data_IF_846816007926
#
_entry.id   IF_846816007926
#
_cell.length_a   1.000
_cell.length_b   1.000
_cell.length_c   1.000
_cell.angle_alpha   90.00
_cell.angle_beta   90.00
_cell.angle_gamma   90.00
#
_symmetry.space_group_name_H-M   'P 1'
#
loop_
_entity.id
_entity.type
_entity.pdbx_description
1 polymer ?
#
# COMPACT_ATOMS: atom_id res chain seq x y z
N UNK A 1 18.58 7.47 21.83
CA UNK A 1 17.69 7.92 21.24
C UNK A 1 16.69 7.04 21.10
N UNK A 2 16.11 6.73 22.16
CA UNK A 2 15.11 5.72 22.95
C UNK A 2 13.50 6.89 23.27
N UNK A 3 13.18 8.06 23.10
CA UNK A 3 11.86 8.64 23.18
C UNK A 3 10.98 8.67 22.47
N UNK A 4 11.35 8.11 20.89
CA UNK A 4 10.78 7.92 20.16
C UNK A 4 10.08 6.66 19.97
N UNK A 5 10.19 5.32 20.22
CA UNK A 5 10.06 4.58 20.59
C UNK A 5 8.51 3.75 21.38
N UNK A 6 8.71 4.52 22.99
CA UNK A 6 8.17 4.06 23.88
C UNK A 6 6.89 5.18 23.46
N UNK A 7 6.88 6.27 23.04
CA UNK A 7 6.18 6.98 22.71
C UNK A 7 4.62 6.34 21.61
N UNK A 8 5.34 5.69 20.61
CA UNK A 8 4.89 4.98 19.34
C UNK A 8 3.86 3.65 20.04
N UNK A 9 4.59 3.12 20.95
CA UNK A 9 4.03 1.87 22.00
C UNK A 9 3.03 2.03 22.60
N UNK A 10 3.12 3.25 23.12
CA UNK A 10 1.85 3.65 24.17
C UNK A 10 0.69 3.99 23.50
N UNK A 11 1.13 4.68 22.28
CA UNK A 11 -0.04 5.19 21.22
C UNK A 11 -1.01 3.94 20.82
N UNK A 12 -0.14 2.84 20.70
CA UNK A 12 -1.30 1.92 19.74
C UNK A 12 -1.20 0.94 21.13
N UNK A 13 -0.44 1.31 21.77
CA UNK A 13 -1.37 0.07 22.99
C UNK A 13 -2.47 0.68 23.20
N UNK A 14 -2.85 2.35 23.35
CA UNK A 14 -3.90 3.08 24.40
C UNK A 14 -4.95 2.94 23.12
N UNK A 15 -4.95 2.83 21.75
CA UNK A 15 -5.85 3.00 20.37
C UNK A 15 -6.60 1.26 20.74
N UNK A 16 -6.00 0.52 21.19
CA UNK A 16 -6.27 -0.92 20.62
C UNK A 16 -6.12 -1.83 22.34
N UNK A 17 -6.69 -1.12 23.04
CA UNK A 17 -6.72 -1.14 24.80
C UNK A 17 -8.33 -1.69 24.79
N UNK A 18 -9.06 -1.61 24.01
CA UNK A 18 -10.79 -2.22 23.96
C UNK A 18 -11.15 -2.11 22.81
N UNK A 19 -12.07 -2.61 22.30
CA UNK A 19 -12.80 -2.47 20.82
C UNK A 19 -13.50 -1.15 20.95
N UNK A 20 -13.82 -0.72 22.20
CA UNK A 20 -14.38 0.85 22.41
C UNK A 20 -13.70 2.08 22.00
N UNK A 21 -12.44 1.79 22.57
CA UNK A 21 -11.16 2.51 22.16
C UNK A 21 -10.90 2.70 20.79
N UNK A 22 -10.76 1.32 20.21
CA UNK A 22 -10.40 1.06 18.62
C UNK A 22 -11.67 2.11 17.99
N UNK A 23 -12.98 1.98 18.20
CA UNK A 23 -14.00 3.03 17.68
C UNK A 23 -14.49 3.95 17.97
N UNK A 24 -13.59 4.52 18.74
CA UNK A 24 -13.37 6.14 19.41
C UNK A 24 -12.48 6.25 18.92
N UNK A 25 -11.79 6.24 18.33
CA UNK A 25 -10.21 6.60 17.26
C UNK A 25 -10.84 6.49 16.01
N UNK A 26 -11.31 5.58 15.54
CA UNK A 26 -11.97 5.69 14.41
C UNK A 26 -13.18 7.01 13.99
N UNK A 27 -13.61 7.10 15.02
CA UNK A 27 -14.85 7.84 14.69
C UNK A 27 -14.38 9.28 14.91
N UNK A 28 -13.11 9.87 15.48
CA UNK A 28 -12.47 10.90 14.93
C UNK A 28 -11.76 10.87 14.06
N UNK A 29 -11.38 9.87 13.40
CA UNK A 29 -11.07 10.19 11.83
C UNK A 29 -11.64 10.05 11.15
N UNK A 30 -12.99 9.74 11.21
CA UNK A 30 -13.98 10.09 10.37
C UNK A 30 -15.04 11.54 9.78
N UNK A 31 -14.71 11.63 11.72
CA UNK A 31 -15.34 13.21 11.87
C UNK A 31 -14.37 14.12 11.00
N UNK A 32 -13.06 13.69 11.04
CA UNK A 32 -11.74 14.67 10.74
C UNK A 32 -12.06 14.70 9.29
N UNK A 33 -12.37 13.29 8.69
CA UNK A 33 -12.41 12.93 6.86
C UNK A 33 -13.94 13.85 6.62
N UNK A 34 -14.47 14.08 7.15
CA UNK A 34 -15.38 14.47 6.84
C UNK A 34 -15.66 16.30 6.95
N UNK A 35 -15.36 16.57 8.10
CA UNK A 35 -15.26 17.90 8.31
C UNK A 35 -14.41 18.70 7.45
N UNK A 36 -12.91 18.13 7.21
CA UNK A 36 -12.28 18.87 6.65
C UNK A 36 -12.09 18.22 5.26
N UNK A 37 -13.01 17.32 4.68
CA UNK A 37 -13.19 16.93 2.84
C UNK A 37 -11.86 16.39 2.27
N UNK A 38 -11.51 15.49 3.57
CA UNK A 38 -10.55 14.63 3.12
C UNK A 38 -11.35 12.94 2.44
N UNK A 39 -10.94 12.55 1.48
CA UNK A 39 -11.56 11.37 0.50
C UNK A 39 -11.04 9.61 1.43
N UNK A 40 -10.60 10.03 2.48
CA UNK A 40 -9.69 8.42 2.67
C UNK A 40 -8.51 8.95 3.81
N UNK A 41 -8.06 7.77 4.50
CA UNK A 41 -7.23 7.10 5.01
C UNK A 41 -6.44 5.91 4.65
N UNK A 42 -4.71 6.63 4.42
CA UNK A 42 -3.73 5.00 4.43
C UNK A 42 -3.26 5.01 6.15
N UNK A 43 -3.35 3.74 6.59
CA UNK A 43 -3.39 3.26 7.76
C UNK A 43 -2.21 2.67 7.84
N UNK A 44 -0.67 3.00 8.42
CA UNK A 44 0.53 2.90 8.22
C UNK A 44 1.00 2.81 9.77
N UNK A 45 1.08 1.68 10.30
CA UNK A 45 1.32 1.33 12.14
C UNK A 45 2.54 0.71 11.84
N UNK A 46 3.67 1.46 12.07
CA UNK A 46 5.19 1.01 12.03
C UNK A 46 5.52 0.80 13.73
N UNK A 47 5.22 -0.28 14.50
CA UNK A 47 5.21 -0.44 15.89
C UNK A 47 4.73 -1.87 15.84
N UNK A 48 5.43 -2.57 16.81
CA UNK A 48 5.00 -3.89 16.90
C UNK A 48 3.59 -3.92 18.00
N UNK A 49 2.78 -5.03 17.78
CA UNK A 49 1.63 -5.37 18.64
C UNK A 49 1.32 -7.06 19.67
N UNK A 50 1.27 -6.50 20.86
CA UNK A 50 0.72 -7.51 21.57
C UNK A 50 -0.07 -8.30 20.26
N UNK A 51 0.25 -10.04 20.33
CA UNK A 51 -0.82 -10.79 19.27
C UNK A 51 -2.12 -11.08 19.88
N UNK A 52 -2.63 -10.49 20.87
CA UNK A 52 -3.97 -10.37 21.08
C UNK A 52 -4.83 -9.18 21.05
N UNK A 53 -4.24 -8.01 20.95
CA UNK A 53 -4.81 -7.04 20.09
C UNK A 53 -5.00 -7.03 18.51
N UNK A 54 -4.19 -7.90 17.81
CA UNK A 54 -4.93 -8.35 16.55
C UNK A 54 -5.86 -8.45 16.01
N UNK A 55 -6.79 -8.94 16.32
CA UNK A 55 -8.59 -8.97 16.34
C UNK A 55 -9.18 -7.19 17.11
N UNK A 56 -8.47 -6.67 17.68
CA UNK A 56 -8.94 -5.59 18.32
C UNK A 56 -8.77 -4.47 16.98
N UNK A 57 -7.02 -4.93 16.41
CA UNK A 57 -6.63 -3.41 14.91
C UNK A 57 -7.27 -4.46 13.86
N UNK A 58 -8.18 -5.31 13.19
CA UNK A 58 -8.70 -5.52 12.50
C UNK A 58 -10.54 -5.34 12.67
N UNK A 59 -10.65 -5.22 14.04
CA UNK A 59 -11.77 -4.53 13.99
C UNK A 59 -11.98 -2.85 14.34
N UNK A 60 -11.26 -2.44 14.06
CA UNK A 60 -10.39 -1.12 14.07
C UNK A 60 -10.79 -0.50 12.22
N UNK A 61 -9.39 -1.21 11.73
CA UNK A 61 -9.82 -1.27 10.04
C UNK A 61 -11.46 -1.50 9.33
N UNK A 62 -12.05 -2.45 10.18
CA UNK A 62 -13.03 -2.93 9.65
C UNK A 62 -14.36 -1.56 9.21
N UNK A 63 -14.02 -1.51 11.03
CA UNK A 63 -15.18 -0.51 11.92
C UNK A 63 -15.03 0.89 10.37
N UNK A 64 -14.02 1.14 10.59
CA UNK A 64 -13.45 2.96 9.88
C UNK A 64 -13.61 2.52 8.63
N UNK A 65 -13.27 1.89 7.91
CA UNK A 65 -13.89 1.75 6.65
C UNK A 65 -15.18 1.59 6.03
N UNK A 66 -16.09 0.95 6.70
CA UNK A 66 -17.51 0.83 6.91
C UNK A 66 -17.92 1.68 7.27
N UNK A 67 -18.06 2.51 8.17
CA UNK A 67 -18.35 3.56 8.80
C UNK A 67 -18.35 5.08 7.69
N UNK A 68 -16.63 4.74 7.29
CA UNK A 68 -16.22 5.88 7.04
C UNK A 68 -17.40 6.28 5.41
N UNK A 69 -17.13 4.87 4.55
CA UNK A 69 -18.21 4.52 3.50
C UNK A 69 -19.59 5.00 3.62
N UNK A 70 -20.22 4.80 5.05
CA UNK A 70 -21.44 5.44 5.08
C UNK A 70 -21.76 6.56 5.54
N UNK A 71 -20.54 7.33 5.79
CA UNK A 71 -20.34 8.80 6.21
C UNK A 71 -20.56 9.83 4.54
N UNK A 72 -19.16 9.28 3.67
CA UNK A 72 -18.61 9.79 2.40
C UNK A 72 -18.38 8.79 1.51
N UNK A 73 -19.65 8.52 0.71
CA UNK A 73 -19.79 7.44 -0.39
C UNK A 73 -18.60 8.25 -1.31
N UNK A 74 -17.25 6.44 -1.36
CA UNK A 74 -16.38 6.87 -2.24
C UNK A 74 -15.25 7.31 -1.47
N UNK A 75 -15.06 7.12 -0.48
CA UNK A 75 -14.18 7.44 0.42
C UNK A 75 -13.06 6.24 0.29
N UNK A 76 -11.85 6.46 0.61
CA UNK A 76 -10.95 5.04 0.52
C UNK A 76 -10.51 5.18 2.00
N UNK A 77 -10.23 3.32 2.59
CA UNK A 77 -9.05 2.51 3.15
C UNK A 77 -7.98 2.00 3.21
N UNK A 78 -6.91 3.01 3.36
CA UNK A 78 -5.71 1.41 2.17
C UNK A 78 -4.79 1.48 3.44
N UNK A 79 -4.82 -0.07 3.53
CA UNK A 79 -3.70 -0.36 4.39
C UNK A 79 -1.99 -0.74 4.20
N UNK A 80 -1.25 -0.21 5.00
CA UNK A 80 0.14 -0.57 4.42
C UNK A 80 0.79 -1.37 4.95
N UNK A 81 1.39 -2.34 4.03
CA UNK A 81 1.85 -3.62 4.53
C UNK A 81 3.42 -3.42 5.41
N UNK A 82 2.74 -3.36 6.71
CA UNK A 82 3.48 -3.38 8.42
C UNK A 82 3.31 -4.37 9.27
N UNK A 83 2.42 -4.32 10.15
CA UNK A 83 2.14 -5.51 11.14
C UNK A 83 1.28 -6.22 10.40
N UNK A 84 2.28 -7.54 10.88
CA UNK A 84 1.36 -9.10 10.12
C UNK A 84 0.28 -9.84 11.42
N UNK A 85 -0.02 -10.61 11.20
CA UNK A 85 -1.24 -11.38 12.03
C UNK A 85 -1.05 -11.64 13.04
N UNK A 86 0.48 -12.36 13.50
CA UNK A 86 0.93 -12.68 14.61
C UNK A 86 1.49 -10.73 15.47
N UNK A 87 1.08 -9.49 14.91
CA UNK A 87 1.60 -8.90 15.72
C UNK A 87 2.87 -7.55 15.18
N UNK A 88 3.72 -8.69 14.70
CA UNK A 88 5.32 -8.09 14.60
C UNK A 88 5.07 -7.27 13.32
N UNK A 89 5.85 -6.83 13.90
CA UNK A 89 6.08 -5.13 12.31
C UNK A 89 7.20 -5.99 11.50
N UNK A 90 6.57 -6.44 10.38
CA UNK A 90 7.14 -7.48 8.93
C UNK A 90 6.55 -7.02 7.82
N UNK A 91 7.63 -6.25 7.17
CA UNK A 91 7.00 -5.96 5.98
C UNK A 91 7.42 -7.05 4.64
N UNK A 92 6.00 -7.43 4.33
CA UNK A 92 5.68 -8.82 3.10
C UNK A 92 6.25 -8.48 2.21
N UNK A 93 6.44 -7.10 1.40
CA UNK A 93 6.51 -7.10 0.23
C UNK A 93 5.77 -7.46 -0.90
N UNK A 94 4.24 -8.17 -0.40
CA UNK A 94 3.52 -8.66 -1.42
C UNK A 94 2.15 -8.81 -0.57
N UNK A 95 1.40 -9.33 -1.12
CA UNK A 95 0.05 -9.63 -0.08
C UNK A 95 -0.02 -11.20 0.10
N UNK A 96 -0.01 -11.40 1.01
CA UNK A 96 0.04 -13.04 1.49
C UNK A 96 -0.98 -13.39 2.35
N UNK A 97 -0.91 -14.39 3.00
CA UNK A 97 -1.56 -14.75 4.38
C UNK A 97 -1.21 -14.05 5.72
N UNK A 98 -0.28 -13.48 5.85
CA UNK A 98 0.17 -13.14 6.94
C UNK A 98 -0.11 -11.47 6.80
N UNK A 99 -0.86 -10.75 6.09
CA UNK A 99 -1.55 -9.17 5.94
C UNK A 99 -2.86 -9.85 5.10
N UNK A 100 -3.39 -10.74 4.85
CA UNK A 100 -4.07 -10.71 3.27
C UNK A 100 -5.63 -10.78 4.74
N UNK A 101 -5.31 -10.74 6.01
CA UNK A 101 -7.08 -9.94 6.91
C UNK A 101 -7.05 -8.75 6.97
N UNK A 102 -6.08 -8.14 7.31
CA UNK A 102 -5.88 -6.37 6.79
C UNK A 102 -6.59 -5.93 5.54
N UNK A 103 -6.31 -6.59 4.25
CA UNK A 103 -6.83 -6.36 3.04
C UNK A 103 -7.92 -6.53 2.77
N UNK A 104 -8.44 -8.21 3.58
CA UNK A 104 -10.08 -7.95 3.76
C UNK A 104 -10.70 -6.77 3.94
N UNK A 105 -10.58 -6.33 5.28
CA UNK A 105 -11.24 -5.26 6.09
C UNK A 105 -11.29 -4.32 5.56
N UNK A 106 -10.35 -3.67 4.52
CA UNK A 106 -9.98 -2.27 4.03
C UNK A 106 -10.56 -2.27 2.17
N UNK A 107 -9.93 -1.07 1.54
CA UNK A 107 -10.37 -0.98 0.23
C UNK A 107 -8.85 -1.72 -0.82
N UNK A 108 -8.01 -1.56 -0.22
CA UNK A 108 -6.94 -1.99 -0.64
C UNK A 108 -5.35 -2.03 0.20
N UNK A 109 -4.26 -2.77 -0.28
CA UNK A 109 -2.97 -2.27 0.49
C UNK A 109 -1.70 -2.44 -0.18
N UNK A 110 -1.30 -1.43 0.55
CA UNK A 110 0.21 -0.58 -0.19
C UNK A 110 0.92 -1.71 0.50
N UNK A 111 1.83 -2.24 -0.74
CA UNK A 111 2.76 -2.98 -0.21
C UNK A 111 4.53 -2.72 -0.06
N UNK A 112 5.33 -3.00 0.54
CA UNK A 112 6.26 -2.15 0.98
C UNK A 112 7.30 -2.58 -0.29
N UNK A 113 8.53 -1.40 -0.76
CA UNK A 113 8.91 -1.63 -2.05
C UNK A 113 10.45 -2.15 -1.72
N UNK A 114 10.65 -3.50 -1.13
CA UNK A 114 11.57 -4.25 -1.31
C UNK A 114 10.75 -5.85 -2.18
N UNK A 115 9.90 -5.46 -2.93
CA UNK A 115 9.77 -6.46 -3.48
C UNK A 115 10.58 -7.31 -5.08
N UNK A 116 10.21 -8.53 -5.29
CA UNK A 116 11.16 -9.19 -6.10
C UNK A 116 10.15 -9.34 -7.58
N UNK A 117 10.59 -10.30 -8.52
CA UNK A 117 9.98 -9.90 -9.50
C UNK A 117 8.31 -10.85 -9.61
N UNK A 118 8.74 -11.89 -9.44
CA UNK A 118 7.57 -12.84 -9.20
C UNK A 118 5.95 -12.28 -7.86
N UNK A 119 6.60 -11.06 -7.47
CA UNK A 119 5.97 -10.64 -5.92
C UNK A 119 4.50 -10.43 -6.42
N UNK A 120 4.26 -9.36 -7.59
CA UNK A 120 3.13 -8.80 -8.43
C UNK A 120 2.28 -9.71 -8.89
N UNK A 121 2.88 -11.08 -8.93
CA UNK A 121 2.32 -12.29 -9.62
C UNK A 121 1.74 -12.81 -8.36
N UNK A 122 2.49 -13.12 -7.39
CA UNK A 122 1.91 -14.12 -6.16
C UNK A 122 1.07 -13.02 -5.61
N UNK A 123 0.93 -11.57 -5.51
CA UNK A 123 -0.37 -10.70 -4.35
C UNK A 123 -1.29 -11.01 -5.70
N UNK A 124 -1.14 -11.26 -6.78
CA UNK A 124 -2.30 -10.61 -7.35
C UNK A 124 -2.72 -12.45 -7.30
N UNK A 125 -2.87 -13.48 -7.77
CA UNK A 125 -2.89 -14.76 -7.30
C UNK A 125 -3.75 -15.04 -5.54
N UNK A 126 -2.95 -14.08 -4.62
CA UNK A 126 -4.00 -13.99 -3.35
C UNK A 126 -4.96 -12.93 -3.21
N UNK A 127 -5.08 -12.16 -3.93
CA UNK A 127 -5.82 -10.94 -4.19
C UNK A 127 -7.27 -11.61 -5.12
N UNK A 128 -7.31 -12.31 -6.22
CA UNK A 128 -7.95 -12.74 -6.97
C UNK A 128 -8.90 -11.62 -7.73
N UNK A 129 -9.74 -11.34 -7.39
CA UNK A 129 -10.75 -10.43 -8.75
C UNK A 129 -10.20 -9.06 -8.48
N UNK A 130 -9.75 -9.25 -6.85
CA UNK A 130 -9.60 -7.41 -6.00
C UNK A 130 -7.77 -7.33 -6.65
N UNK A 131 -7.07 -7.79 -7.58
CA UNK A 131 -6.01 -7.46 -8.04
C UNK A 131 -5.27 -6.14 -8.27
N UNK A 132 -6.29 -5.34 -8.44
CA UNK A 132 -6.16 -3.95 -8.94
C UNK A 132 -6.32 -3.31 -7.30
N UNK A 133 -6.80 -3.61 -6.36
CA UNK A 133 -6.53 -2.99 -5.01
C UNK A 133 -5.36 -3.23 -4.01
N UNK A 134 -4.27 -4.10 -4.90
CA UNK A 134 -2.68 -4.16 -4.26
C UNK A 134 -1.83 -3.29 -5.56
N UNK A 135 -1.10 -2.50 -4.24
CA UNK A 135 -0.57 -1.33 -4.53
C UNK A 135 1.29 -1.47 -4.37
N UNK A 136 1.71 -1.75 -5.06
CA UNK A 136 3.27 -2.18 -5.16
C UNK A 136 4.05 -0.85 -4.86
N UNK A 137 4.95 -1.21 -3.82
CA UNK A 137 5.37 0.12 -3.50
C UNK A 137 6.43 0.79 -4.23
N UNK A 138 6.95 1.28 -4.58
CA UNK A 138 8.32 2.22 -5.42
C UNK A 138 8.92 2.82 -4.74
N UNK A 139 9.96 2.84 -4.28
CA UNK A 139 11.03 3.78 -3.64
C UNK A 139 11.49 4.54 -4.88
N UNK A 140 11.22 5.58 -5.01
CA UNK A 140 12.00 6.81 -5.95
C UNK A 140 13.25 6.96 -5.76
N UNK A 141 13.63 7.27 -4.58
CA UNK A 141 15.37 7.00 -4.18
C UNK A 141 16.38 5.64 -4.80
N UNK A 142 15.60 5.16 -4.81
CA UNK A 142 15.82 3.73 -5.65
C UNK A 142 16.61 2.62 -5.06
N UNK A 143 16.04 2.54 -3.59
CA UNK A 143 16.46 1.91 -2.75
C UNK A 143 15.36 0.27 -2.97
N UNK A 144 15.87 -0.66 -3.05
CA UNK A 144 15.05 -1.53 -2.67
C UNK A 144 14.43 -2.07 -3.52
N UNK A 145 14.01 -1.36 -4.43
CA UNK A 145 12.83 -1.79 -5.63
C UNK A 145 13.67 -2.46 -6.55
N UNK A 146 12.51 -3.77 -7.14
CA UNK A 146 13.08 -4.56 -8.49
C UNK A 146 13.35 -3.57 -9.48
N UNK A 147 14.00 -3.69 -10.44
CA UNK A 147 14.26 -3.07 -11.48
C UNK A 147 15.23 -1.67 -11.23
N UNK A 148 15.02 -1.29 -10.11
CA UNK A 148 16.10 -0.07 -9.51
C UNK A 148 15.02 0.75 -9.57
N UNK A 149 14.77 2.11 -8.70
CA UNK A 149 13.93 3.09 -8.62
C UNK A 149 14.36 3.87 -9.50
N UNK A 150 13.74 5.38 -9.04
CA UNK A 150 14.14 6.66 -10.28
C UNK A 150 13.18 6.59 -11.44
N UNK A 151 13.90 6.74 -12.97
CA UNK A 151 13.04 6.65 -13.70
C UNK A 151 13.26 4.88 -14.35
N UNK A 152 14.04 4.57 -13.59
CA UNK A 152 13.60 2.57 -14.16
C UNK A 152 12.27 2.23 -13.52
N UNK A 153 12.02 2.90 -12.49
CA UNK A 153 10.75 2.33 -11.97
C UNK A 153 9.12 1.82 -13.35
N UNK A 154 9.35 2.62 -14.18
CA UNK A 154 8.49 2.13 -15.43
C UNK A 154 8.79 0.72 -16.23
N UNK A 155 10.01 0.28 -15.70
CA UNK A 155 10.73 -0.63 -16.39
C UNK A 155 10.21 -1.82 -15.99
N UNK A 156 9.76 -1.73 -14.55
CA UNK A 156 9.24 -2.73 -13.63
C UNK A 156 7.81 -3.01 -13.72
N UNK A 157 7.15 -2.41 -15.02
CA UNK A 157 5.65 -2.77 -15.07
C UNK A 157 5.68 -3.38 -16.33
N UNK A 158 6.98 -4.08 -17.19
CA UNK A 158 6.76 -4.05 -18.51
C UNK A 158 8.23 -5.22 -18.60
N UNK A 159 7.40 -6.70 -18.05
CA UNK A 159 8.35 -7.79 -18.87
C UNK A 159 7.78 -8.51 -18.98
N UNK A 160 6.88 -8.81 -20.56
CA UNK A 160 6.68 -9.74 -21.18
C UNK A 160 6.44 -9.19 -22.54
N UNK A 161 6.98 -9.48 -23.72
CA UNK A 161 7.32 -9.40 -25.03
C UNK A 161 6.05 -9.69 -25.48
N UNK A 162 4.90 -10.43 -25.20
CA UNK A 162 3.97 -11.33 -26.18
C UNK A 162 2.42 -11.18 -25.44
N UNK A 163 2.50 -10.66 -24.35
CA UNK A 163 1.15 -10.70 -24.31
C UNK A 163 0.54 -9.15 -23.64
N UNK A 164 -0.86 -9.24 -23.95
CA UNK A 164 -1.66 -7.65 -23.72
C UNK A 164 -2.46 -8.05 -22.83
N UNK A 165 -1.90 -8.63 -21.92
CA UNK A 165 -2.46 -8.10 -20.40
C UNK A 165 -1.62 -7.24 -19.54
N UNK A 166 -2.05 -6.02 -19.07
CA UNK A 166 -0.87 -5.08 -18.53
C UNK A 166 -1.41 -5.66 -16.92
N UNK A 167 -0.59 -6.16 -16.65
CA UNK A 167 -0.54 -6.59 -14.63
C UNK A 167 -0.44 -4.92 -14.05
N UNK A 168 -0.26 -4.06 -14.96
CA UNK A 168 -0.29 -2.63 -14.20
C UNK A 168 -1.16 -2.85 -12.37
N UNK A 169 -0.48 -3.25 -11.96
CA UNK A 169 -0.64 -2.81 -10.48
C UNK A 169 -0.23 -1.41 -10.17
N UNK A 170 -1.31 -0.31 -9.60
CA UNK A 170 -1.45 1.06 -9.17
C UNK A 170 -0.11 1.49 -8.14
N UNK A 171 0.95 2.18 -9.13
CA UNK A 171 2.48 2.46 -8.10
C UNK A 171 1.93 3.69 -7.72
N UNK A 172 2.18 3.35 -6.33
CA UNK A 172 2.49 4.91 -5.44
C UNK A 172 3.87 5.11 -5.02
N UNK A 173 4.37 6.45 -4.93
CA UNK A 173 5.58 7.15 -4.77
C UNK A 173 5.46 7.11 -2.82
N UNK A 174 6.83 6.85 -2.59
CA UNK A 174 7.17 7.06 -1.46
C UNK A 174 8.09 7.68 -1.28
N UNK A 175 7.95 9.27 -0.53
CA UNK A 175 8.76 10.04 -0.52
C UNK A 175 8.93 10.46 1.45
N UNK A 176 10.42 10.45 1.56
CA UNK A 176 10.62 10.46 3.24
C UNK A 176 10.79 12.25 3.24
N UNK A 177 10.20 13.22 2.68
CA UNK A 177 10.41 14.79 3.18
C UNK A 177 9.22 15.45 2.83
N UNK A 178 9.88 16.77 4.53
CA UNK A 178 8.86 17.44 5.09
C UNK A 178 7.75 18.31 4.52
N UNK A 179 7.95 18.04 3.25
CA UNK A 179 7.23 19.83 1.96
C UNK A 179 6.39 18.37 1.18
N UNK A 180 5.47 18.46 0.71
CA UNK A 180 4.27 17.94 0.34
C UNK A 180 3.97 16.55 -0.27
N UNK A 181 2.88 16.16 0.42
CA UNK A 181 2.07 14.61 -0.28
C UNK A 181 1.50 15.25 -1.84
N UNK A 182 2.19 14.55 -2.67
CA UNK A 182 1.42 14.43 -3.91
C UNK A 182 1.08 12.92 -4.11
N UNK A 183 -0.44 13.20 -4.11
CA UNK A 183 -1.16 11.70 -4.66
C UNK A 183 -0.85 11.61 -6.31
N UNK A 184 -0.18 11.32 -6.86
CA UNK A 184 -0.09 10.71 -8.14
C UNK A 184 -0.05 9.38 -7.87
N UNK A 185 -0.93 8.70 -8.32
CA UNK A 185 -1.07 7.47 -8.70
C UNK A 185 -0.67 7.74 -10.44
N UNK A 186 0.26 6.94 -10.55
CA UNK A 186 0.87 7.40 -12.25
C UNK A 186 0.65 6.05 -12.93
N UNK A 187 -0.83 5.94 -12.90
CA UNK A 187 -1.14 5.03 -14.35
C UNK A 187 -1.09 5.44 -15.44
N UNK A 188 0.63 4.75 -15.77
CA UNK A 188 0.80 4.51 -17.02
C UNK A 188 0.15 3.99 -18.19
N UNK A 189 -0.85 5.21 -18.43
CA UNK A 189 -1.17 4.60 -19.80
C UNK A 189 -0.49 5.18 -21.11
N UNK A 190 0.17 4.08 -21.41
CA UNK A 190 1.28 4.63 -22.82
C UNK A 190 0.28 4.18 -23.73
N UNK A 191 -0.83 4.90 -24.15
CA UNK A 191 -1.89 5.32 -25.21
C UNK A 191 -1.09 6.45 -26.56
N UNK A 192 0.03 6.10 -27.31
CA UNK A 192 0.71 6.72 -28.59
C UNK A 192 2.18 7.40 -27.74
N UNK A 193 2.72 6.13 -27.66
CA UNK A 193 4.27 6.64 -27.95
C UNK A 193 4.71 5.58 -29.27
N UNK A 194 4.43 5.97 -30.57
CA UNK A 194 5.51 4.64 -31.95
C UNK A 194 6.83 5.95 -31.60
N UNK A 195 7.59 5.18 -30.74
CA UNK A 195 9.20 5.20 -30.86
C UNK A 195 9.51 4.70 -32.11
N UNK A 196 9.19 5.23 -33.17
CA UNK A 196 10.23 4.77 -34.61
C UNK A 196 11.65 4.95 -34.44
N UNK A 197 12.50 3.81 -33.96
CA UNK A 197 14.05 3.64 -34.35
C UNK A 197 14.65 2.99 -34.15
N UNK A 198 14.28 2.08 -35.48
CA UNK A 198 15.50 1.67 -36.82
C UNK A 198 16.16 0.83 -35.88
N UNK A 199 16.18 -0.58 -35.61
CA UNK A 199 17.23 -1.32 -36.32
C UNK A 199 18.22 -0.81 -37.02
N UNK A 200 19.77 -1.37 -35.87
CA UNK A 200 20.88 -1.62 -36.03
C UNK A 200 21.55 -3.42 -35.95
N UNK A 201 21.00 -4.37 -36.64
CA UNK A 201 21.79 -5.02 -36.96
C UNK A 201 21.58 -5.71 -38.34
N UNK A 202 22.24 -5.30 -39.15
CA UNK A 202 22.80 -5.89 -41.06
C UNK A 202 23.19 -4.87 -41.61
N UNK A 203 24.94 -4.61 -41.11
CA UNK A 203 25.76 -4.10 -42.15
C UNK A 203 27.13 -4.13 -41.56
N UNK A 204 27.95 -5.59 -41.28
CA UNK A 204 29.35 -5.63 -41.50
C UNK A 204 29.86 -7.42 -42.45
N UNK A 205 30.17 -7.17 -43.24
CA UNK A 205 30.98 -8.27 -43.72
C UNK A 205 29.40 -9.13 -44.95
#
# INVERSE_FOLDING_TARGET
MEEGDDTREKSINILLSTKNSAHTYADRLIEFAVALGFDGWLINLEVDAEPEKILILEEFVSYLTQTLHSKLPGSLVIWYDSITIDGSLSWQNQLNASNKPFFDRCDGIFVNYFWLEDYPKLSADVAGDRKYDVYMGVDVFGRGTYGGGQWKAGFCSVTEPNRTEYSVLNLWLWKPSRHVFSNQAVTASLENTVCQSCDRRLLHR
#
